data_IF_883026254570
#
_entry.id   IF_883026254570
#
_cell.length_a   1.000
_cell.length_b   1.000
_cell.length_c   1.000
_cell.angle_alpha   90.00
_cell.angle_beta   90.00
_cell.angle_gamma   90.00
#
_symmetry.space_group_name_H-M   'P 1'
#
loop_
_entity.id
_entity.type
_entity.pdbx_description
1 polymer ?
#
# COMPACT_ATOMS: atom_id res chain seq x y z
N UNK A 1 -2.29 19.02 12.98
CA UNK A 1 -2.06 17.55 13.07
C UNK A 1 -3.79 16.90 13.66
N UNK A 2 -4.49 16.19 12.93
CA UNK A 2 -5.52 15.82 13.30
C UNK A 2 -5.48 14.25 12.95
N UNK A 3 -5.52 13.47 13.86
CA UNK A 3 -6.45 11.73 13.59
C UNK A 3 -7.66 11.82 13.36
N UNK A 4 -8.17 11.13 12.60
CA UNK A 4 -9.49 11.02 12.15
C UNK A 4 -9.93 9.60 12.04
N UNK A 5 -10.54 8.94 13.19
CA UNK A 5 -11.75 7.43 12.99
C UNK A 5 -12.84 7.47 12.17
N UNK A 6 -12.89 7.13 11.06
CA UNK A 6 -13.76 6.70 10.47
C UNK A 6 -14.42 5.33 10.21
N UNK A 7 -15.76 5.02 10.69
CA UNK A 7 -16.95 4.41 9.83
C UNK A 7 -17.39 4.36 8.72
N UNK A 8 -17.35 3.99 7.50
CA UNK A 8 -18.28 4.61 5.94
C UNK A 8 -18.39 3.34 5.86
N UNK A 9 -20.06 3.17 5.17
CA UNK A 9 -20.34 2.13 4.59
C UNK A 9 -20.10 2.31 3.07
N UNK A 10 -19.45 1.00 2.77
CA UNK A 10 -18.93 0.42 1.30
C UNK A 10 -19.74 -0.06 0.63
N UNK A 11 -20.05 0.06 -0.64
CA UNK A 11 -20.60 -0.33 -1.57
C UNK A 11 -20.51 -1.37 -2.15
N UNK A 12 -19.11 -1.47 -2.15
CA UNK A 12 -17.97 -2.28 -2.90
C UNK A 12 -17.95 -3.61 -1.95
N UNK A 13 -18.26 -3.80 -0.40
CA UNK A 13 -17.84 -3.86 0.50
C UNK A 13 -19.51 -4.99 0.84
N UNK A 14 -20.52 -3.84 0.63
CA UNK A 14 -21.91 -4.02 1.38
C UNK A 14 -21.85 -4.32 2.28
N UNK A 15 -20.91 -3.23 3.29
CA UNK A 15 -20.78 -3.10 5.01
C UNK A 15 -20.04 -2.03 5.51
N UNK A 16 -20.19 -2.14 6.87
CA UNK A 16 -19.30 -0.52 7.24
C UNK A 16 -17.84 -0.99 7.50
N UNK A 17 -16.72 -0.45 7.25
CA UNK A 17 -15.57 -0.49 7.51
C UNK A 17 -14.82 0.63 7.71
N UNK A 18 -14.01 0.16 8.68
CA UNK A 18 -13.26 1.42 9.72
C UNK A 18 -11.95 1.93 8.77
N UNK A 19 -12.13 3.10 8.59
CA UNK A 19 -10.85 3.87 8.24
C UNK A 19 -9.97 4.96 9.34
N UNK A 20 -8.92 4.71 9.16
CA UNK A 20 -8.20 6.51 9.57
C UNK A 20 -7.25 7.13 9.15
N UNK A 21 -7.41 8.14 9.17
CA UNK A 21 -7.09 9.23 8.34
C UNK A 21 -6.06 9.91 9.60
N UNK A 22 -4.68 10.29 9.26
CA UNK A 22 -3.73 11.06 9.47
C UNK A 22 -3.96 12.25 8.25
N UNK A 23 -4.17 13.50 9.01
CA UNK A 23 -4.06 14.83 8.55
C UNK A 23 -3.10 16.01 8.85
N UNK A 24 -2.07 16.11 8.56
CA UNK A 24 -1.21 16.72 8.08
C UNK A 24 -1.52 18.91 8.35
N UNK A 25 -2.03 19.17 9.77
CA UNK A 25 -2.83 20.70 9.68
C UNK A 25 -1.87 21.47 9.80
N UNK A 26 -1.82 22.76 8.96
CA UNK A 26 -0.47 24.04 8.95
C UNK A 26 -1.30 24.25 10.19
N UNK A 27 0.34 24.57 11.23
CA UNK A 27 0.46 25.31 12.50
C UNK A 27 -0.64 26.70 12.45
N UNK A 28 -0.79 27.20 11.25
CA UNK A 28 -1.35 28.63 11.33
C UNK A 28 -2.38 28.74 10.25
N UNK A 29 -3.64 29.24 10.90
CA UNK A 29 -4.74 29.36 10.43
C UNK A 29 -5.11 30.07 8.86
N UNK A 30 -3.80 30.81 8.69
CA UNK A 30 -4.07 31.58 7.26
C UNK A 30 -2.94 30.80 6.14
N UNK A 31 -2.29 29.43 6.26
CA UNK A 31 -2.10 28.91 5.32
C UNK A 31 -2.98 27.59 5.00
N UNK A 32 -3.39 27.46 4.16
CA UNK A 32 -4.61 26.98 3.01
C UNK A 32 -4.48 25.49 3.65
N UNK A 33 -5.04 24.55 3.96
CA UNK A 33 -4.67 22.72 4.01
C UNK A 33 -5.79 22.41 2.82
N UNK A 34 -5.34 22.23 1.52
CA UNK A 34 -5.84 21.87 0.35
C UNK A 34 -4.41 20.98 -0.81
N UNK A 35 -5.00 20.11 -1.52
CA UNK A 35 -4.03 19.21 -2.00
C UNK A 35 -3.04 18.58 -1.11
N UNK A 36 -3.27 17.90 -0.04
CA UNK A 36 -2.29 17.23 0.97
C UNK A 36 -1.93 16.02 -0.51
N UNK A 37 -1.07 15.73 -0.23
CA UNK A 37 -0.20 14.54 -0.64
C UNK A 37 -0.62 13.33 0.47
N UNK A 38 -0.79 11.99 -0.54
CA UNK A 38 -1.31 11.18 0.40
C UNK A 38 -0.98 9.91 -0.32
N UNK A 39 -0.44 9.37 1.48
CA UNK A 39 -0.56 7.77 1.60
C UNK A 39 -1.62 7.12 2.01
N UNK A 40 -1.87 5.66 0.80
CA UNK A 40 -2.42 4.78 1.33
C UNK A 40 -1.85 3.52 1.82
N UNK A 41 -1.75 3.45 3.34
CA UNK A 41 -1.41 2.24 3.80
C UNK A 41 -1.90 1.20 4.39
N UNK A 42 -1.71 0.25 3.69
CA UNK A 42 -2.49 -1.10 3.58
C UNK A 42 -1.83 -2.05 4.78
N UNK A 43 -2.44 -2.50 5.90
CA UNK A 43 -2.22 -3.81 6.55
C UNK A 43 -1.71 -5.18 6.22
N UNK A 44 -1.34 -5.61 7.17
CA UNK A 44 -0.74 -7.12 6.93
C UNK A 44 -2.09 -8.45 7.17
N UNK A 45 -2.02 -9.38 7.03
CA UNK A 45 -2.92 -10.51 7.16
C UNK A 45 -3.30 -10.77 9.27
N UNK A 46 -4.20 -10.72 9.33
CA UNK A 46 -4.94 -10.60 10.83
C UNK A 46 -4.35 -9.17 11.35
N UNK A 47 -4.02 -8.14 10.31
CA UNK A 47 -4.28 -6.93 11.21
C UNK A 47 -5.90 -6.22 10.55
N UNK A 48 -5.96 -4.76 10.90
CA UNK A 48 -7.02 -4.06 10.88
C UNK A 48 -6.40 -2.30 10.40
N UNK A 49 -7.38 -1.54 10.54
CA UNK A 49 -7.15 -0.23 10.20
C UNK A 49 -6.37 0.86 11.24
N UNK A 50 -6.06 -0.60 12.17
CA UNK A 50 -5.64 0.15 13.35
C UNK A 50 -4.12 0.44 13.52
N UNK A 51 -3.67 -0.79 13.01
CA UNK A 51 -2.39 -1.88 13.22
C UNK A 51 -1.63 -0.37 12.86
N UNK A 52 -1.62 0.39 12.06
CA UNK A 52 -0.39 1.47 11.86
C UNK A 52 -0.05 2.12 12.63
N UNK A 53 -1.10 2.74 13.28
CA UNK A 53 -0.94 3.62 14.05
C UNK A 53 -0.85 3.16 15.59
N UNK A 54 -0.78 1.89 15.97
CA UNK A 54 -0.86 1.35 17.35
C UNK A 54 0.35 0.88 17.37
N UNK A 55 1.35 0.20 16.16
CA UNK A 55 2.64 -0.23 15.96
C UNK A 55 3.43 0.48 15.69
N UNK A 56 2.98 1.42 14.90
CA UNK A 56 4.21 2.50 14.53
C UNK A 56 4.40 3.95 14.72
N UNK A 57 5.19 4.93 14.36
CA UNK A 57 5.64 6.12 14.47
C UNK A 57 4.96 7.10 13.32
N UNK A 58 4.34 6.31 12.42
CA UNK A 58 2.98 7.15 11.87
C UNK A 58 2.66 8.51 11.49
N UNK A 59 2.14 8.74 12.58
CA UNK A 59 1.73 10.48 12.42
C UNK A 59 2.91 11.45 12.60
N UNK A 60 4.04 10.87 13.55
CA UNK A 60 5.22 11.91 13.06
C UNK A 60 5.89 11.83 12.07
N UNK A 61 5.85 10.47 10.89
CA UNK A 61 6.07 10.52 9.82
C UNK A 61 5.61 11.43 8.78
N UNK A 62 4.13 11.16 9.13
CA UNK A 62 3.51 12.09 8.15
C UNK A 62 3.00 13.38 8.33
N UNK A 63 3.31 14.05 9.56
CA UNK A 63 3.37 15.22 9.92
C UNK A 63 5.05 15.67 9.76
N UNK A 64 6.06 15.51 9.65
CA UNK A 64 7.56 15.58 9.69
C UNK A 64 7.53 15.85 8.22
N UNK A 65 6.94 15.12 7.42
CA UNK A 65 6.63 15.37 5.73
C UNK A 65 5.49 15.74 5.16
N UNK A 66 4.46 16.76 5.66
CA UNK A 66 3.59 17.15 5.01
C UNK A 66 2.54 16.14 4.15
N UNK A 67 2.46 14.87 4.59
CA UNK A 67 2.03 13.83 3.77
C UNK A 67 0.95 13.55 4.37
N UNK A 68 -0.52 13.41 4.30
CA UNK A 68 -1.47 12.84 4.34
C UNK A 68 -1.47 10.97 4.76
N UNK A 69 -2.07 10.36 5.66
CA UNK A 69 -2.07 9.17 5.27
C UNK A 69 -3.08 8.53 5.14
N UNK A 70 -4.05 7.51 4.59
CA UNK A 70 -5.58 6.95 4.72
C UNK A 70 -4.64 5.37 4.67
N UNK A 71 -5.52 4.75 5.82
CA UNK A 71 -5.07 3.37 6.08
C UNK A 71 -6.77 2.56 6.75
N UNK A 72 -7.01 2.12 4.95
CA UNK A 72 -8.43 0.94 5.58
C UNK A 72 -7.98 -0.14 5.45
N UNK A 73 -8.90 -0.74 6.03
CA UNK A 73 -9.35 -1.76 6.70
C UNK A 73 -9.44 -2.69 5.09
N UNK A 74 -8.70 -3.59 5.13
CA UNK A 74 -8.78 -4.76 3.94
C UNK A 74 -8.82 -5.63 4.50
N UNK A 75 -9.37 -6.22 5.61
CA UNK A 75 -9.80 -7.77 6.46
C UNK A 75 -8.78 -8.65 5.93
N UNK A 76 -9.34 -10.07 5.46
CA UNK A 76 -8.67 -11.13 4.90
C UNK A 76 -8.68 -11.51 3.15
N UNK A 77 -8.43 -10.08 2.69
CA UNK A 77 -8.72 -10.19 0.90
C UNK A 77 -7.49 -10.32 0.33
N UNK A 78 -6.54 -10.02 0.85
CA UNK A 78 -5.60 -9.94 0.01
C UNK A 78 -5.74 -9.47 -1.19
N UNK A 79 -6.14 -7.95 -0.90
CA UNK A 79 -6.59 -6.54 -1.36
C UNK A 79 -7.38 -6.83 -2.72
N UNK A 80 -8.00 -8.37 -3.00
CA UNK A 80 -8.86 -8.52 -4.30
C UNK A 80 -9.77 -8.51 -3.98
N UNK A 81 -10.75 -8.66 -5.28
CA UNK A 81 -12.03 -8.75 -5.04
C UNK A 81 -12.40 -10.49 -5.01
N UNK A 82 -12.92 -10.33 -3.94
CA UNK A 82 -12.75 -12.12 -3.84
C UNK A 82 -13.93 -12.55 -4.07
N UNK A 83 -13.45 -13.97 -4.64
CA UNK A 83 -14.46 -14.77 -5.12
C UNK A 83 -15.91 -15.35 -4.27
N UNK A 84 -15.35 -15.50 -2.98
CA UNK A 84 -17.05 -15.04 -1.37
C UNK A 84 -16.44 -14.33 -0.72
N UNK A 85 -16.72 -13.12 -1.43
CA UNK A 85 -16.67 -11.77 -0.25
C UNK A 85 -17.17 -10.38 -0.85
N UNK A 86 -16.17 -10.04 -0.19
CA UNK A 86 -16.21 -8.43 -0.72
C UNK A 86 -15.12 -7.51 -1.80
N UNK A 87 -15.70 -6.75 -2.56
CA UNK A 87 -14.69 -6.18 -3.42
C UNK A 87 -13.61 -5.33 -3.04
N UNK A 88 -12.93 -5.68 -2.58
CA UNK A 88 -11.80 -5.33 -1.81
C UNK A 88 -10.85 -4.54 -2.56
N UNK A 89 -10.56 -5.05 -3.97
CA UNK A 89 -9.81 -4.42 -5.08
C UNK A 89 -10.67 -3.14 -5.45
N UNK A 90 -11.64 -2.68 -5.95
CA UNK A 90 -12.49 -1.74 -6.05
C UNK A 90 -12.85 -0.74 -4.83
N UNK A 91 -12.89 -1.39 -3.61
CA UNK A 91 -13.45 -0.60 -2.92
C UNK A 91 -12.05 0.52 -2.48
N UNK A 92 -10.35 0.06 -2.45
CA UNK A 92 -9.29 0.56 -2.64
C UNK A 92 -8.91 1.57 -3.56
N UNK A 93 -9.26 1.05 -4.98
CA UNK A 93 -8.47 1.82 -5.91
C UNK A 93 -9.72 2.74 -6.21
N UNK A 94 -11.19 2.49 -6.77
CA UNK A 94 -12.13 3.43 -7.06
C UNK A 94 -12.97 4.01 -5.55
N UNK A 95 -13.47 3.20 -5.24
CA UNK A 95 -14.49 3.82 -4.02
C UNK A 95 -13.76 4.63 -2.87
N UNK A 96 -13.18 4.43 -2.22
CA UNK A 96 -12.02 4.65 -1.54
C UNK A 96 -11.06 6.23 -1.64
N UNK A 97 -10.72 6.29 -2.88
CA UNK A 97 -10.04 7.35 -2.84
C UNK A 97 -11.22 8.81 -3.16
N UNK A 98 -12.50 8.13 -3.64
CA UNK A 98 -13.47 9.10 -4.13
C UNK A 98 -14.26 9.44 -2.82
N UNK A 99 -14.41 8.96 -1.93
CA UNK A 99 -14.75 9.26 -0.57
C UNK A 99 -14.16 10.19 0.22
N UNK A 100 -12.99 9.99 0.68
CA UNK A 100 -11.62 10.72 0.89
C UNK A 100 -11.50 11.71 0.31
N UNK A 101 -11.07 11.85 -0.90
CA UNK A 101 -11.25 13.31 -1.42
C UNK A 101 -12.80 14.36 -1.54
N UNK A 102 -14.03 13.56 -1.69
CA UNK A 102 -15.07 13.99 -1.46
C UNK A 102 -15.09 15.22 0.68
N UNK A 103 -14.21 14.45 1.38
CA UNK A 103 -14.60 14.82 2.67
C UNK A 103 -13.74 15.16 2.70
N UNK A 104 -12.23 15.38 2.46
CA UNK A 104 -10.78 15.59 3.02
C UNK A 104 -10.10 16.78 1.62
N UNK A 105 -9.09 17.67 2.42
CA UNK A 105 -8.81 18.31 1.41
C UNK A 105 -7.08 17.47 0.87
N UNK A 106 -7.84 16.30 0.06
CA UNK A 106 -6.59 15.21 -0.19
C UNK A 106 -6.20 16.05 -1.55
N UNK A 107 -4.85 15.81 -2.46
CA UNK A 107 -4.58 16.07 -3.64
C UNK A 107 -5.23 14.34 -4.55
N UNK A 108 -5.77 14.91 -5.85
CA UNK A 108 -5.98 14.00 -6.82
C UNK A 108 -4.68 13.73 -8.15
N UNK A 109 -3.86 14.49 -7.75
CA UNK A 109 -2.81 14.73 -8.61
C UNK A 109 -2.16 13.18 -8.48
N UNK A 110 -1.81 12.68 -9.74
CA UNK A 110 -1.15 11.46 -9.46
C UNK A 110 0.68 11.41 -8.65
N UNK A 111 1.17 12.44 -8.74
CA UNK A 111 2.40 12.65 -8.61
C UNK A 111 2.36 12.81 -6.62
N UNK A 112 1.23 13.22 -6.22
CA UNK A 112 1.11 13.43 -4.63
C UNK A 112 0.41 11.91 -4.49
N UNK A 113 0.06 10.80 -4.89
CA UNK A 113 -0.45 9.72 -4.51
C UNK A 113 0.39 8.63 -4.22
N UNK A 114 0.33 7.87 -3.24
CA UNK A 114 1.11 7.01 -2.98
C UNK A 114 0.53 5.67 -2.35
N UNK A 115 1.16 4.58 -2.80
CA UNK A 115 0.23 3.44 -1.46
C UNK A 115 1.50 2.36 -1.54
N UNK A 116 1.40 1.81 0.01
CA UNK A 116 2.35 0.88 0.54
C UNK A 116 2.03 0.14 1.24
N UNK A 117 2.61 -1.37 1.64
CA UNK A 117 1.92 -2.07 3.00
C UNK A 117 2.79 -2.70 3.08
N UNK A 118 2.55 -3.57 4.18
CA UNK A 118 3.42 -4.83 4.52
C UNK A 118 3.00 -6.44 4.62
N UNK A 119 3.56 -7.04 4.56
CA UNK A 119 2.73 -8.49 3.97
C UNK A 119 1.91 -8.65 3.06
N UNK A 120 1.04 -9.40 3.47
CA UNK A 120 -0.64 -9.29 2.59
C UNK A 120 -0.63 -7.72 1.70
N UNK A 121 -0.27 -6.41 2.37
CA UNK A 121 -0.41 -5.13 2.37
C UNK A 121 0.42 -5.36 1.18
N UNK A 122 1.58 -5.87 1.76
CA UNK A 122 3.12 -4.95 0.61
C UNK A 122 2.74 -5.89 -0.82
N UNK A 123 2.09 -6.83 -0.93
CA UNK A 123 1.55 -7.59 -1.83
C UNK A 123 0.17 -6.97 -2.97
N UNK A 124 -0.40 -6.63 -1.64
CA UNK A 124 -1.46 -5.63 -2.16
C UNK A 124 -0.92 -4.23 -2.75
N UNK A 125 -0.40 -3.63 -2.33
CA UNK A 125 0.04 -1.78 -2.53
C UNK A 125 0.76 -2.24 -3.93
N UNK A 126 1.66 -3.43 -4.31
CA UNK A 126 2.30 -3.42 -5.97
C UNK A 126 1.40 -4.33 -6.72
N UNK A 127 0.70 -4.78 -6.13
CA UNK A 127 -0.52 -5.45 -7.69
C UNK A 127 -1.62 -4.13 -7.61
N UNK A 128 -1.90 -3.74 -6.44
CA UNK A 128 -2.78 -2.52 -6.60
C UNK A 128 -2.33 -1.15 -7.92
N UNK A 129 -0.85 -0.78 -6.98
CA UNK A 129 -0.56 0.50 -8.34
C UNK A 129 -0.06 0.01 -9.38
N UNK A 130 0.20 -1.22 -9.53
CA UNK A 130 0.45 -2.12 -11.00
C UNK A 130 -0.29 -1.93 -12.08
N UNK A 131 -1.65 -2.35 -11.06
CA UNK A 131 -2.86 -2.30 -11.92
C UNK A 131 -3.52 -1.19 -12.53
N UNK A 132 -2.90 0.30 -11.66
CA UNK A 132 -3.74 1.21 -11.73
C UNK A 132 -2.62 2.99 -11.85
N UNK A 133 -1.17 2.57 -13.02
CA UNK A 133 -0.13 3.28 -12.58
C UNK A 133 -0.36 4.69 -12.97
N UNK A 134 -2.26 5.10 -12.62
CA UNK A 134 -1.95 6.37 -13.82
C UNK A 134 -2.57 7.46 -11.84
N UNK A 135 -3.27 6.48 -11.15
CA UNK A 135 -3.20 6.87 -9.88
C UNK A 135 -2.12 6.89 -9.12
N UNK A 136 -0.82 6.36 -9.33
CA UNK A 136 0.37 6.49 -8.45
C UNK A 136 1.07 6.88 -8.86
N UNK A 137 2.31 7.30 -8.33
CA UNK A 137 3.65 7.79 -8.51
C UNK A 137 4.83 6.90 -7.99
N UNK A 138 4.16 6.19 -6.50
CA UNK A 138 5.53 5.58 -6.14
C UNK A 138 4.53 4.51 -4.85
N UNK A 139 5.40 3.59 -4.88
CA UNK A 139 4.75 1.92 -4.52
C UNK A 139 5.94 1.01 -3.26
N UNK A 140 5.27 1.05 -2.29
CA UNK A 140 6.30 0.26 -1.46
C UNK A 140 5.34 -0.96 -1.03
N UNK A 141 6.29 -1.85 -1.05
CA UNK A 141 6.19 -3.43 -1.44
C UNK A 141 7.08 -3.98 -0.12
N UNK A 142 6.67 -4.21 0.99
CA UNK A 142 7.63 -4.61 2.39
C UNK A 142 7.34 -5.82 2.78
N UNK A 143 8.07 -6.71 2.94
CA UNK A 143 8.07 -8.34 3.53
C UNK A 143 7.18 -8.82 2.72
N UNK A 144 7.52 -9.22 1.25
CA UNK A 144 6.06 -9.68 -0.14
C UNK A 144 6.72 -9.66 -1.08
N UNK A 145 5.80 -10.42 -1.78
CA UNK A 145 7.00 -10.08 -3.16
C UNK A 145 5.24 -9.64 -4.73
N UNK A 146 5.77 -10.27 -5.93
CA UNK A 146 4.91 -10.00 -6.94
C UNK A 146 3.74 -11.26 -6.74
N UNK A 147 4.34 -12.22 -6.09
CA UNK A 147 3.04 -13.20 -6.34
C UNK A 147 3.01 -13.29 -5.06
N UNK A 148 1.71 -13.68 -4.89
CA UNK A 148 1.09 -14.17 -3.47
C UNK A 148 1.76 -15.11 -2.96
N UNK A 149 1.70 -15.43 -1.54
CA UNK A 149 2.39 -16.11 -0.79
C UNK A 149 1.49 -17.36 -0.37
N UNK A 150 1.96 -18.36 -1.23
CA UNK A 150 1.07 -20.06 -0.80
C UNK A 150 1.49 -20.53 0.84
N UNK A 151 1.05 -20.49 1.55
CA UNK A 151 1.40 -21.37 2.50
C UNK A 151 0.88 -22.23 2.82
N UNK A 152 1.78 -23.68 3.28
CA UNK A 152 1.18 -25.00 3.76
C UNK A 152 0.25 -24.51 4.81
N UNK A 153 -0.32 -24.17 6.14
CA UNK A 153 -0.81 -24.29 6.76
C UNK A 153 -2.16 -24.45 5.94
N UNK A 154 -3.36 -25.32 6.59
CA UNK A 154 -4.91 -25.12 6.26
C UNK A 154 -5.83 -23.92 6.45
N UNK A 155 -5.63 -23.38 7.31
CA UNK A 155 -6.10 -21.98 7.57
C UNK A 155 -6.16 -20.57 6.53
N UNK A 156 -4.67 -20.92 5.95
CA UNK A 156 -4.24 -19.78 4.92
C UNK A 156 -4.76 -20.42 4.05
N UNK A 157 -4.65 -21.71 3.06
CA UNK A 157 -5.30 -22.29 2.46
C UNK A 157 -7.01 -22.08 2.08
N UNK A 158 -7.27 -22.23 2.87
CA UNK A 158 -8.97 -22.01 3.11
C UNK A 158 -9.32 -20.38 3.01
N UNK A 159 -8.24 -19.77 3.34
CA UNK A 159 -8.45 -18.35 2.70
C UNK A 159 -8.10 -17.61 1.46
N UNK A 160 -7.24 -18.29 0.77
CA UNK A 160 -6.75 -18.56 -0.30
C UNK A 160 -7.87 -18.76 -1.00
N UNK A 161 -8.50 -19.98 -0.99
CA UNK A 161 -9.58 -20.83 -1.55
C UNK A 161 -11.15 -19.66 -1.98
N UNK A 162 -11.09 -18.99 -0.48
CA UNK A 162 -12.19 -17.76 -0.75
C UNK A 162 -11.90 -17.18 -1.19
N UNK A 163 -10.81 -16.28 -1.00
CA UNK A 163 -10.48 -15.21 -2.01
C UNK A 163 -10.43 -15.59 -3.80
N UNK A 164 -9.09 -16.40 -3.99
CA UNK A 164 -9.02 -16.43 -5.29
C UNK A 164 -10.11 -17.90 -6.23
N UNK A 165 -10.42 -18.85 -5.61
CA UNK A 165 -10.95 -20.08 -5.68
C UNK A 165 -9.68 -20.80 -6.62
N UNK A 166 -9.79 -20.74 -7.64
CA UNK A 166 -8.84 -21.19 -8.88
C UNK A 166 -8.18 -20.78 -9.73
N UNK A 167 -8.22 -19.18 -9.44
CA UNK A 167 -7.80 -18.24 -10.51
C UNK A 167 -6.07 -17.66 -9.82
N UNK A 168 -5.91 -18.44 -8.42
CA UNK A 168 -4.73 -18.03 -8.13
C UNK A 168 -3.31 -17.25 -8.68
N UNK A 169 -3.25 -18.39 -9.43
CA UNK A 169 -2.30 -19.08 -10.75
C UNK A 169 -2.66 -17.63 -12.09
N UNK A 170 -3.92 -17.43 -12.15
CA UNK A 170 -4.50 -16.08 -13.42
C UNK A 170 -4.20 -15.37 -12.19
N UNK A 171 -3.98 -14.65 -11.14
CA UNK A 171 -3.94 -13.50 -10.57
C UNK A 171 -2.92 -13.29 -10.40
N UNK A 172 -1.88 -14.20 -9.73
CA UNK A 172 -0.16 -13.91 -10.13
C UNK A 172 0.42 -13.40 -12.13
N UNK A 173 0.12 -14.34 -12.59
CA UNK A 173 0.28 -14.15 -14.15
C UNK A 173 -0.07 -12.86 -14.74
N UNK A 174 -1.42 -12.09 -13.84
CA UNK A 174 -1.92 -10.91 -14.52
C UNK A 174 -0.90 -9.55 -13.99
N UNK A 175 -0.53 -9.78 -12.65
CA UNK A 175 0.72 -9.05 -12.06
C UNK A 175 1.89 -8.51 -12.98
N UNK A 176 1.76 -10.15 -12.93
CA UNK A 176 3.30 -10.25 -14.33
C UNK A 176 3.23 -9.33 -15.21
N UNK A 177 2.06 -9.25 -16.13
CA UNK A 177 1.78 -8.55 -17.21
C UNK A 177 1.56 -7.12 -16.96
N UNK A 178 1.03 -6.68 -15.98
CA UNK A 178 0.69 -5.64 -15.79
C UNK A 178 2.11 -4.99 -15.14
N UNK A 179 3.29 -5.75 -14.56
CA UNK A 179 4.91 -5.13 -14.50
C UNK A 179 5.32 -4.29 -15.49
N UNK A 180 5.08 -5.54 -16.55
CA UNK A 180 5.65 -5.49 -18.10
C UNK A 180 4.84 -4.68 -18.58
N UNK A 181 3.99 -4.49 -18.64
CA UNK A 181 2.71 -3.17 -19.32
C UNK A 181 3.61 -2.23 -19.01
N UNK A 182 3.56 -1.83 -17.50
CA UNK A 182 3.86 -0.68 -17.10
C UNK A 182 5.49 0.00 -17.10
N UNK A 183 6.18 -0.97 -17.35
CA UNK A 183 7.42 -1.05 -17.60
C UNK A 183 8.01 -0.48 -18.86
N UNK A 184 7.04 -1.04 -19.97
CA UNK A 184 6.78 -0.92 -21.60
C UNK A 184 6.30 0.53 -21.50
N UNK A 185 5.62 1.06 -20.82
CA UNK A 185 5.15 2.79 -20.96
C UNK A 185 6.00 3.62 -20.40
N UNK A 186 5.48 5.12 -20.80
CA UNK A 186 5.84 6.19 -20.83
C UNK A 186 6.31 6.59 -19.57
N UNK A 187 5.18 6.38 -18.82
CA UNK A 187 5.03 7.32 -17.29
C UNK A 187 5.81 6.17 -16.35
N UNK A 188 6.95 7.05 -15.59
CA UNK A 188 7.76 6.57 -14.64
C UNK A 188 6.98 6.40 -13.43
N UNK A 189 7.44 5.35 -12.36
CA UNK A 189 6.84 4.83 -11.56
C UNK A 189 7.85 4.24 -10.54
N UNK A 190 7.74 4.53 -9.44
CA UNK A 190 9.10 4.09 -8.63
C UNK A 190 8.24 2.90 -7.82
N UNK A 191 9.47 2.12 -7.59
CA UNK A 191 9.03 0.71 -6.64
C UNK A 191 10.37 0.91 -5.30
N UNK A 192 9.60 0.85 -4.28
CA UNK A 192 11.05 0.69 -3.53
C UNK A 192 10.21 -0.97 -2.93
N UNK A 193 11.17 -1.53 -2.36
CA UNK A 193 11.02 -2.83 -2.30
C UNK A 193 11.79 -3.35 -1.45
N UNK A 194 11.17 -3.46 0.08
CA UNK A 194 12.51 -4.19 0.68
C UNK A 194 11.94 -5.52 2.01
N UNK A 195 12.66 -5.97 2.66
CA UNK A 195 12.64 -7.16 3.47
C UNK A 195 13.70 -7.53 4.39
N UNK A 196 13.26 -7.89 4.95
CA UNK A 196 14.26 -8.42 6.46
C UNK A 196 15.29 -9.51 6.08
N UNK A 197 16.49 -9.10 6.70
CA UNK A 197 17.24 -10.44 6.38
C UNK A 197 17.08 -11.74 6.93
N UNK A 198 16.55 -12.00 8.10
CA UNK A 198 15.76 -12.70 9.17
C UNK A 198 14.47 -12.79 8.45
N UNK A 199 13.62 -12.50 7.55
CA UNK A 199 12.50 -12.42 7.21
C UNK A 199 11.44 -13.66 7.15
N UNK A 200 10.89 -14.42 7.24
CA UNK A 200 10.22 -15.41 6.67
C UNK A 200 9.76 -15.79 5.07
N UNK A 201 9.33 -13.93 4.58
CA UNK A 201 9.28 -14.02 3.37
C UNK A 201 10.37 -13.95 2.65
N UNK A 202 11.53 -13.78 2.77
CA UNK A 202 12.47 -13.62 2.46
C UNK A 202 13.15 -14.05 0.87
N UNK A 203 13.01 -14.88 0.92
CA UNK A 203 12.63 -16.09 -0.21
C UNK A 203 12.18 -15.81 -1.23
N UNK A 204 11.12 -14.90 -1.09
CA UNK A 204 9.84 -14.87 -1.90
C UNK A 204 10.04 -13.15 -2.04
N UNK A 205 10.65 -12.63 -1.40
CA UNK A 205 10.92 -10.90 -1.98
C UNK A 205 12.03 -11.00 -2.86
N UNK A 206 13.38 -12.06 -2.70
CA UNK A 206 14.17 -12.40 -3.16
C UNK A 206 13.96 -13.04 -5.17
N UNK A 207 12.86 -13.70 -4.72
CA UNK A 207 12.38 -14.27 -6.46
C UNK A 207 11.94 -12.91 -7.17
N UNK A 208 11.08 -12.02 -6.15
CA UNK A 208 10.58 -10.77 -6.69
C UNK A 208 11.29 -9.84 -7.00
N UNK A 209 12.39 -9.66 -6.00
CA UNK A 209 13.90 -8.57 -6.71
C UNK A 209 14.19 -9.42 -7.97
N UNK A 210 14.44 -10.51 -8.14
CA UNK A 210 15.21 -11.03 -9.49
C UNK A 210 14.10 -10.88 -10.54
N UNK A 211 13.07 -10.92 -10.69
CA UNK A 211 12.10 -10.68 -11.52
C UNK A 211 11.95 -9.54 -12.31
N UNK A 212 12.02 -8.06 -11.14
CA UNK A 212 12.01 -6.78 -11.75
C UNK A 212 13.58 -6.31 -12.20
N UNK A 213 14.90 -7.15 -11.33
CA UNK A 213 16.01 -7.11 -12.20
C UNK A 213 16.17 -7.39 -13.30
N UNK A 214 15.78 -8.56 -13.75
CA UNK A 214 15.29 -8.62 -15.09
C UNK A 214 14.63 -8.45 -16.48
N UNK A 215 13.90 -7.25 -15.96
CA UNK A 215 13.45 -6.40 -16.81
C UNK A 215 13.72 -5.36 -17.14
N UNK A 216 13.87 -5.21 -19.06
CA UNK A 216 14.76 -4.31 -19.56
C UNK A 216 14.43 -2.82 -19.05
N UNK A 217 15.50 -1.99 -19.08
CA UNK A 217 15.07 -0.41 -18.92
C UNK A 217 13.58 0.02 -19.58
N UNK A 218 13.07 0.51 -18.82
CA UNK A 218 11.85 0.90 -18.75
C UNK A 218 11.12 1.93 -17.66
N UNK A 219 9.86 1.85 -17.72
CA UNK A 219 9.39 3.17 -16.98
C UNK A 219 9.32 2.90 -15.28
N UNK A 220 9.45 1.71 -14.74
CA UNK A 220 9.63 1.27 -13.69
C UNK A 220 11.06 1.82 -13.33
N UNK A 221 11.34 2.52 -11.59
CA UNK A 221 12.49 2.62 -11.18
C UNK A 221 12.22 1.75 -9.70
N UNK A 222 13.23 0.64 -10.30
CA UNK A 222 12.85 -0.07 -8.90
C UNK A 222 14.32 -0.35 -8.12
N UNK A 223 13.91 -0.41 -6.84
CA UNK A 223 14.69 -0.20 -5.89
C UNK A 223 14.67 -1.77 -5.16
N UNK A 224 15.52 -2.23 -4.77
CA UNK A 224 15.32 -3.43 -3.06
C UNK A 224 16.45 -3.30 -2.01
N UNK A 225 15.56 -3.19 -1.05
CA UNK A 225 16.68 -3.30 -0.19
C UNK A 225 16.62 -4.40 0.85
N UNK A 226 17.81 -5.01 1.50
CA UNK A 226 17.41 -5.77 2.89
C UNK A 226 17.49 -5.09 3.96
N UNK A 227 16.99 -5.29 5.19
CA UNK A 227 17.13 -4.42 6.69
C UNK A 227 17.54 -5.52 7.83
N UNK A 228 18.22 -5.20 8.37
CA UNK A 228 18.38 -5.98 9.51
C UNK A 228 16.78 -6.31 10.27
N UNK A 229 16.06 -7.35 10.67
CA UNK A 229 15.22 -7.97 10.88
C UNK A 229 13.92 -9.23 10.57
N UNK A 230 13.26 -9.37 11.31
CA UNK A 230 11.73 -10.34 10.66
C UNK A 230 10.83 -10.08 10.45
N UNK A 231 10.03 -10.73 10.29
CA UNK A 231 8.79 -10.26 9.65
C UNK A 231 7.78 -9.75 10.82
N UNK A 232 8.05 -8.40 10.78
CA UNK A 232 7.48 -7.44 12.58
C UNK A 232 7.40 -6.23 12.29
N UNK A 233 6.65 -5.65 13.11
CA UNK A 233 6.34 -4.23 13.33
C UNK A 233 7.51 -3.31 13.26
N UNK A 234 8.61 -3.81 13.97
CA UNK A 234 9.68 -2.72 14.42
C UNK A 234 10.70 -3.04 13.06
N UNK A 235 10.78 -3.84 12.05
CA UNK A 235 11.15 -3.48 10.87
C UNK A 235 10.15 -3.01 9.83
N UNK A 236 8.83 -3.36 10.18
CA UNK A 236 7.96 -2.36 9.64
C UNK A 236 7.90 -0.76 9.77
N UNK A 237 8.17 -0.42 10.68
CA UNK A 237 8.08 0.99 11.43
C UNK A 237 9.13 1.89 10.92
N UNK A 238 10.42 1.01 10.87
CA UNK A 238 11.67 1.23 10.05
C UNK A 238 11.26 1.75 8.73
N UNK A 239 11.18 0.43 8.16
CA UNK A 239 11.13 1.17 6.18
C UNK A 239 9.71 1.55 5.87
N UNK A 240 8.89 2.09 6.93
CA UNK A 240 7.83 3.20 6.93
C UNK A 240 8.89 4.82 6.93
N UNK A 241 9.24 4.75 7.79
CA UNK A 241 10.34 6.11 8.37
C UNK A 241 11.07 6.27 6.63
N UNK A 242 11.74 5.24 6.26
CA UNK A 242 12.75 4.97 5.15
C UNK A 242 11.92 5.57 4.05
N UNK A 243 10.80 5.11 3.52
CA UNK A 243 9.67 5.07 2.35
C UNK A 243 9.28 6.56 2.45
N UNK A 244 8.71 6.93 3.77
CA UNK A 244 8.16 8.26 3.69
C UNK A 244 9.32 9.18 3.18
N UNK A 245 10.47 9.03 3.63
CA UNK A 245 12.04 10.14 3.28
C UNK A 245 12.33 10.03 1.39
N UNK A 246 11.56 9.24 1.24
CA UNK A 246 11.84 8.80 -0.46
C UNK A 246 10.71 9.73 -1.44
N UNK A 247 9.69 9.90 -0.31
CA UNK A 247 8.38 10.95 -1.26
C UNK A 247 8.40 12.04 -1.52
N UNK A 248 8.57 13.02 -1.60
CA UNK A 248 8.16 14.18 -2.01
C UNK A 248 7.77 15.36 -0.94
N UNK A 249 8.24 15.54 -0.24
CA UNK A 249 7.96 16.66 0.65
C UNK A 249 7.03 17.63 0.14
N UNK A 250 6.28 17.88 1.36
CA UNK A 250 5.12 19.40 1.10
C UNK A 250 6.23 20.20 2.10
N UNK A 251 7.15 20.80 1.52
CA UNK A 251 8.39 21.60 2.26
C UNK A 251 7.66 22.86 3.07
N UNK A 252 7.98 23.17 3.81
CA UNK A 252 7.37 24.13 4.60
C UNK A 252 6.14 24.77 5.08
N UNK A 253 5.10 23.97 4.72
CA UNK A 253 3.84 24.21 5.03
C UNK A 253 3.25 23.68 6.60
N UNK A 254 4.02 22.72 7.35
CA UNK A 254 3.71 22.34 8.07
C UNK A 254 4.47 22.26 9.65
N UNK A 255 5.78 22.97 9.35
CA UNK A 255 7.05 22.94 10.64
C UNK A 255 6.81 24.35 10.98
#
# INVERSE_FOLDING_TARGET
MSLIEMHIFSEALNKSVGVNVILPLPRRADVPCENLPVLTLLHGMGDDYTSWLRRTNVERYALERGIAVVMPDGGLSCYHNMLRGGRYRDYILDELPELMRGMLPLSARREDNFIKGCSMGGFGALKLGMARPEQYAAIGCFSAAHMEYRPDHPRNQAMLARVYGDTLDACDAQIEADVRAVNAGSRSIRVWHACGDEDVLRQNALKSRDFFEDLPPGAIEYSFETLPGRHDWALWDAMLAKFMLLLPAAEGRFM
#
